data_IF_629304537417
#
_entry.id   IF_629304537417
#
_cell.length_a   1.000
_cell.length_b   1.000
_cell.length_c   1.000
_cell.angle_alpha   90.00
_cell.angle_beta   90.00
_cell.angle_gamma   90.00
#
_symmetry.space_group_name_H-M   'P 1'
#
loop_
_entity.id
_entity.type
_entity.pdbx_description
1 polymer ?
#
# COMPACT_ATOMS: atom_id res chain seq x y z
N UNK A 1 43.61 -50.87 42.96
CA UNK A 1 43.59 -49.47 43.11
C UNK A 1 43.39 -49.26 41.84
N UNK A 2 41.88 -49.07 41.60
CA UNK A 2 41.16 -48.44 40.68
C UNK A 2 41.78 -47.09 39.98
N UNK A 3 42.08 -47.00 38.64
CA UNK A 3 42.81 -46.28 37.50
C UNK A 3 41.68 -44.56 38.02
N UNK A 4 41.95 -43.67 37.72
CA UNK A 4 41.24 -42.78 38.58
C UNK A 4 41.10 -42.36 37.36
N UNK A 5 41.91 -42.49 36.11
CA UNK A 5 41.23 -41.67 34.63
C UNK A 5 40.01 -42.68 33.87
N UNK A 6 39.86 -43.63 34.36
CA UNK A 6 38.49 -44.45 33.39
C UNK A 6 37.04 -43.81 33.55
N UNK A 7 36.99 -43.43 34.87
CA UNK A 7 35.98 -42.97 35.89
C UNK A 7 35.71 -41.66 34.72
N UNK A 8 36.26 -40.88 34.96
CA UNK A 8 36.72 -39.20 34.12
C UNK A 8 36.02 -39.31 32.70
N UNK A 9 36.45 -40.51 31.90
CA UNK A 9 35.88 -40.78 30.31
C UNK A 9 35.06 -41.35 30.18
N UNK A 10 34.18 -41.76 31.06
CA UNK A 10 32.64 -42.58 31.26
C UNK A 10 31.64 -41.48 31.55
N UNK A 11 32.08 -40.40 32.55
CA UNK A 11 31.43 -39.85 32.86
C UNK A 11 30.96 -38.70 32.13
N UNK A 12 32.15 -38.41 31.17
CA UNK A 12 32.56 -36.85 30.21
C UNK A 12 31.88 -37.81 29.07
N UNK A 13 31.40 -38.70 28.22
CA UNK A 13 30.33 -39.15 27.65
C UNK A 13 29.15 -39.27 27.58
N UNK A 14 28.96 -39.99 28.97
CA UNK A 14 27.38 -39.90 29.57
C UNK A 14 26.75 -38.61 29.39
N UNK A 15 27.73 -37.63 29.75
CA UNK A 15 27.26 -35.81 29.94
C UNK A 15 26.97 -35.25 28.46
N UNK A 16 27.90 -35.42 27.71
CA UNK A 16 28.18 -35.28 26.32
C UNK A 16 26.84 -35.64 25.49
N UNK A 17 26.59 -37.21 25.79
CA UNK A 17 25.65 -37.48 24.90
C UNK A 17 24.13 -36.85 25.75
N UNK A 18 24.05 -36.54 26.74
CA UNK A 18 22.96 -36.07 27.86
C UNK A 18 22.78 -34.67 27.16
N UNK A 19 23.78 -33.63 27.18
CA UNK A 19 23.94 -32.79 26.46
C UNK A 19 23.44 -32.62 24.86
N UNK A 20 23.72 -33.59 23.81
CA UNK A 20 23.65 -33.67 22.87
C UNK A 20 22.03 -34.52 22.59
N UNK A 21 21.51 -34.80 23.33
CA UNK A 21 19.92 -35.01 23.61
C UNK A 21 19.08 -34.15 24.36
N UNK A 22 19.76 -33.07 24.84
CA UNK A 22 18.87 -32.44 25.40
C UNK A 22 18.07 -30.86 24.42
N UNK A 23 18.45 -30.67 23.16
CA UNK A 23 18.55 -29.45 22.34
C UNK A 23 16.93 -30.68 20.70
N UNK A 24 17.13 -31.57 21.34
CA UNK A 24 15.72 -32.81 21.15
C UNK A 24 14.67 -32.79 21.93
N UNK A 25 13.82 -31.93 21.80
CA UNK A 25 12.18 -32.26 22.58
C UNK A 25 11.99 -30.77 22.77
N UNK A 26 12.35 -29.55 22.45
CA UNK A 26 11.31 -28.55 22.89
C UNK A 26 10.05 -28.46 21.85
N UNK A 27 9.30 -28.77 22.36
CA UNK A 27 7.82 -28.70 21.66
C UNK A 27 7.80 -27.63 20.57
N UNK A 28 7.43 -27.74 19.27
CA UNK A 28 7.13 -26.38 18.22
C UNK A 28 6.53 -24.97 18.47
N UNK A 29 6.96 -24.72 18.43
CA UNK A 29 6.31 -23.11 19.12
C UNK A 29 4.67 -23.11 18.39
N UNK A 30 4.17 -22.95 20.01
CA UNK A 30 2.60 -22.66 19.26
C UNK A 30 2.46 -21.42 18.66
N UNK A 31 1.12 -21.37 18.74
CA UNK A 31 0.17 -20.40 17.43
C UNK A 31 0.15 -19.12 18.77
N UNK A 32 0.29 -19.30 20.22
CA UNK A 32 -0.04 -18.00 21.00
C UNK A 32 1.55 -17.48 21.37
N UNK A 33 2.35 -18.48 21.23
CA UNK A 33 4.13 -17.46 21.22
C UNK A 33 4.70 -16.56 19.69
N UNK A 34 3.37 -17.18 18.26
CA UNK A 34 4.13 -16.71 17.53
C UNK A 34 2.85 -14.87 17.50
N UNK A 35 1.90 -14.75 17.90
CA UNK A 35 1.11 -14.04 18.33
C UNK A 35 1.26 -12.95 19.25
N UNK A 36 2.50 -13.80 20.77
CA UNK A 36 3.15 -13.12 21.47
C UNK A 36 4.25 -12.34 20.69
N UNK A 37 5.06 -13.06 19.72
CA UNK A 37 5.94 -12.41 19.23
C UNK A 37 5.09 -10.94 17.85
N UNK A 38 4.41 -10.98 17.11
CA UNK A 38 4.15 -9.90 16.27
C UNK A 38 3.07 -9.25 17.28
N UNK A 39 3.07 -9.30 18.49
CA UNK A 39 2.44 -8.17 19.31
C UNK A 39 3.67 -7.26 20.03
N UNK A 40 4.80 -8.30 20.09
CA UNK A 40 5.70 -7.48 20.40
C UNK A 40 6.36 -6.59 19.85
N UNK A 41 6.54 -7.06 18.28
CA UNK A 41 6.51 -6.36 17.26
C UNK A 41 6.04 -5.40 17.50
N UNK A 42 4.59 -5.15 16.80
CA UNK A 42 3.43 -3.86 16.90
C UNK A 42 3.85 -2.78 18.03
N UNK A 43 4.05 -3.46 19.49
CA UNK A 43 4.46 -1.98 20.56
C UNK A 43 5.62 -1.18 20.41
N UNK A 44 6.21 -1.69 19.38
CA UNK A 44 7.65 -0.27 19.10
C UNK A 44 6.60 1.14 17.94
N UNK A 45 5.74 0.59 17.46
CA UNK A 45 4.96 1.37 16.67
C UNK A 45 3.84 2.54 16.92
N UNK A 46 3.23 1.69 18.76
CA UNK A 46 2.46 2.38 19.70
C UNK A 46 2.37 3.82 20.10
N UNK A 47 4.11 4.73 19.79
CA UNK A 47 4.16 5.87 20.14
C UNK A 47 4.18 6.84 19.32
N UNK A 48 3.98 6.67 17.88
CA UNK A 48 4.76 7.57 16.51
C UNK A 48 5.68 6.78 16.42
N UNK A 49 6.82 7.73 15.08
CA UNK A 49 7.62 6.88 14.48
C UNK A 49 8.88 6.51 15.33
N UNK A 50 8.50 4.97 15.48
CA UNK A 50 10.58 4.47 15.87
C UNK A 50 11.21 4.33 15.19
N UNK A 51 12.36 4.82 16.05
CA UNK A 51 13.59 4.90 15.08
C UNK A 51 14.28 3.32 14.70
N UNK A 52 14.86 3.24 13.57
CA UNK A 52 15.03 2.23 12.80
C UNK A 52 15.82 1.61 14.05
N UNK A 53 17.01 1.66 15.51
CA UNK A 53 17.46 0.84 16.25
C UNK A 53 16.49 0.55 17.29
N UNK A 54 15.27 1.00 17.29
CA UNK A 54 14.50 0.55 18.43
C UNK A 54 13.78 -0.72 17.34
N UNK A 55 13.10 -0.26 16.03
CA UNK A 55 12.85 -1.27 15.62
C UNK A 55 13.65 -2.96 15.27
N UNK A 56 14.81 -2.75 14.89
CA UNK A 56 15.75 -3.76 14.92
C UNK A 56 15.68 -4.47 16.54
N UNK A 57 15.65 -3.71 17.52
CA UNK A 57 15.91 -4.66 18.38
C UNK A 57 14.47 -4.71 18.93
N UNK A 58 13.11 -4.29 18.54
CA UNK A 58 12.05 -5.19 18.81
C UNK A 58 11.78 -6.53 17.83
N UNK A 59 12.52 -6.37 16.81
CA UNK A 59 12.11 -7.25 15.66
C UNK A 59 13.19 -8.82 16.52
N UNK A 60 14.59 -8.35 16.44
CA UNK A 60 15.57 -9.18 17.75
C UNK A 60 14.89 -9.73 18.95
N UNK A 61 14.36 -9.04 19.31
CA UNK A 61 13.44 -9.62 20.59
C UNK A 61 11.94 -10.16 20.52
N UNK A 62 11.24 -9.96 19.92
CA UNK A 62 9.74 -10.58 19.20
C UNK A 62 10.46 -11.96 18.50
N UNK A 63 11.74 -11.90 17.95
CA UNK A 63 11.68 -13.36 17.45
C UNK A 63 12.89 -14.46 18.11
N UNK A 64 13.46 -13.81 19.10
CA UNK A 64 14.09 -14.61 20.20
C UNK A 64 13.89 -15.88 20.60
N UNK A 65 14.17 -17.24 20.33
CA UNK A 65 13.55 -18.34 20.75
C UNK A 65 13.06 -19.12 19.99
N UNK A 66 12.80 -18.55 18.82
CA UNK A 66 12.51 -19.01 17.71
C UNK A 66 12.83 -19.71 16.23
N UNK A 67 12.86 -20.84 15.93
CA UNK A 67 14.06 -21.64 14.86
C UNK A 67 12.74 -21.72 14.34
N UNK A 68 12.77 -21.47 12.99
CA UNK A 68 12.63 -21.29 11.80
C UNK A 68 11.96 -23.15 11.34
N UNK A 69 12.81 -23.50 11.56
CA UNK A 69 12.97 -24.69 11.20
C UNK A 69 11.63 -25.64 11.63
N UNK A 70 11.24 -24.74 13.24
CA UNK A 70 10.43 -26.07 14.28
C UNK A 70 8.87 -25.02 13.48
N UNK A 71 9.01 -24.06 13.16
CA UNK A 71 7.60 -23.36 12.72
C UNK A 71 6.91 -24.15 11.20
N UNK A 72 5.80 -24.04 11.52
CA UNK A 72 5.24 -24.08 10.11
C UNK A 72 4.92 -23.12 9.28
N UNK A 73 5.13 -23.04 8.04
CA UNK A 73 4.79 -22.23 6.62
C UNK A 73 3.94 -21.52 6.81
N UNK A 74 2.83 -21.92 7.71
CA UNK A 74 1.55 -20.92 8.37
C UNK A 74 2.31 -19.77 9.23
N UNK A 75 2.87 -20.20 10.32
CA UNK A 75 3.28 -18.96 10.84
C UNK A 75 4.27 -18.28 10.70
N UNK A 76 5.29 -18.77 9.53
CA UNK A 76 6.00 -17.94 8.84
C UNK A 76 5.73 -17.12 8.54
N UNK A 77 4.30 -17.46 7.61
CA UNK A 77 3.96 -16.54 6.64
C UNK A 77 2.99 -15.50 7.28
N UNK A 78 2.50 -15.98 8.47
CA UNK A 78 1.74 -14.96 9.87
C UNK A 78 3.39 -14.15 10.17
N UNK A 79 4.28 -14.30 10.30
CA UNK A 79 5.23 -13.37 10.68
C UNK A 79 5.75 -12.49 9.71
N UNK A 80 6.12 -12.75 8.44
CA UNK A 80 6.14 -12.52 7.41
C UNK A 80 5.44 -10.81 7.27
N UNK A 81 4.13 -11.11 7.67
CA UNK A 81 2.76 -10.13 6.80
C UNK A 81 3.07 -8.45 8.03
N UNK A 82 4.29 -8.74 9.03
CA UNK A 82 4.67 -7.93 10.08
C UNK A 82 5.96 -6.78 9.45
N UNK A 83 5.84 -6.28 8.36
CA UNK A 83 6.80 -5.14 7.93
C UNK A 83 8.19 -5.81 7.39
N UNK A 84 9.05 -5.32 8.17
CA UNK A 84 10.85 -5.71 8.35
C UNK A 84 10.75 -6.83 9.41
N UNK A 85 9.93 -7.37 10.21
CA UNK A 85 10.34 -8.63 11.14
C UNK A 85 11.07 -9.53 10.88
N UNK A 86 11.48 -10.13 9.65
CA UNK A 86 11.93 -11.26 9.58
C UNK A 86 13.23 -10.15 9.20
N UNK A 87 13.45 -9.56 8.41
CA UNK A 87 14.62 -8.95 7.97
C UNK A 87 15.42 -8.04 9.27
N UNK A 88 14.75 -7.58 9.77
CA UNK A 88 15.44 -6.70 10.97
C UNK A 88 15.71 -7.85 11.95
N UNK A 89 15.27 -8.74 12.08
CA UNK A 89 15.76 -10.30 13.36
C UNK A 89 16.56 -11.06 12.59
N UNK A 90 17.31 -10.27 11.27
CA UNK A 90 18.08 -11.20 10.49
C UNK A 90 17.87 -12.71 10.64
N UNK A 91 16.44 -13.18 10.08
CA UNK A 91 15.79 -14.95 9.94
C UNK A 91 15.15 -14.57 8.86
N UNK A 92 15.41 -13.78 7.81
CA UNK A 92 14.19 -13.80 6.52
C UNK A 92 15.10 -14.81 5.47
N UNK A 93 16.58 -15.28 5.24
CA UNK A 93 16.49 -16.20 4.42
C UNK A 93 16.11 -17.39 5.47
N UNK A 94 16.37 -17.51 6.28
CA UNK A 94 15.91 -19.44 6.92
C UNK A 94 14.65 -18.72 6.33
N UNK A 95 13.90 -18.11 6.82
CA UNK A 95 12.11 -18.28 6.47
C UNK A 95 11.75 -18.40 4.89
N UNK A 96 12.66 -17.94 4.59
CA UNK A 96 12.57 -17.84 2.67
C UNK A 96 12.74 -19.79 2.04
N UNK A 97 13.42 -20.36 2.57
CA UNK A 97 14.17 -21.76 2.34
C UNK A 97 13.33 -22.66 2.81
N UNK A 98 12.74 -22.09 4.25
CA UNK A 98 11.49 -22.92 5.09
C UNK A 98 10.32 -22.94 4.14
N UNK A 99 9.74 -21.56 3.62
CA UNK A 99 8.62 -21.18 2.49
C UNK A 99 8.46 -22.37 1.47
N UNK A 100 9.81 -22.31 0.57
CA UNK A 100 10.10 -23.18 -0.68
C UNK A 100 10.05 -24.19 -0.42
N UNK A 101 10.42 -24.95 0.76
CA UNK A 101 10.11 -26.33 1.33
C UNK A 101 8.68 -26.79 1.63
N UNK A 102 7.78 -25.98 1.76
CA UNK A 102 6.23 -26.28 1.40
C UNK A 102 5.92 -25.93 0.06
N UNK A 103 6.08 -25.49 -0.89
CA UNK A 103 5.37 -25.25 -1.84
C UNK A 103 5.08 -26.76 -2.33
N UNK A 104 5.02 -27.80 -2.63
CA UNK A 104 5.21 -28.92 -2.48
C UNK A 104 3.19 -29.91 -2.26
N UNK A 105 3.14 -28.90 -0.98
CA UNK A 105 2.44 -29.45 -0.05
C UNK A 105 1.15 -28.57 -0.97
N UNK A 106 -0.12 -29.22 -0.40
CA UNK A 106 -1.87 -28.97 -1.22
C UNK A 106 -2.43 -28.51 0.17
N UNK A 107 -1.90 -28.75 0.96
CA UNK A 107 -2.52 -28.01 2.62
C UNK A 107 -2.78 -26.61 2.68
N UNK A 108 -3.00 -25.87 3.63
CA UNK A 108 -2.33 -24.45 4.02
C UNK A 108 -1.27 -24.11 4.19
N UNK A 109 -0.59 -25.02 4.16
CA UNK A 109 1.06 -24.30 4.61
C UNK A 109 1.70 -24.44 3.26
N UNK A 110 1.49 -25.16 2.25
CA UNK A 110 1.71 -24.94 0.90
C UNK A 110 1.04 -23.38 0.21
N UNK A 111 -0.36 -23.42 0.37
CA UNK A 111 -0.88 -22.07 -0.27
C UNK A 111 -0.56 -20.91 0.39
N UNK A 112 0.25 -21.09 1.74
CA UNK A 112 0.97 -19.88 2.66
C UNK A 112 2.33 -19.48 1.49
N UNK A 113 3.14 -20.59 1.34
CA UNK A 113 4.29 -20.65 0.77
C UNK A 113 3.96 -20.13 -0.29
N UNK A 114 3.09 -20.47 -1.03
CA UNK A 114 2.82 -20.17 -2.08
C UNK A 114 2.49 -18.52 -2.29
N UNK A 115 1.24 -18.01 -1.57
CA UNK A 115 1.18 -16.73 -1.99
C UNK A 115 2.22 -15.88 -0.48
N UNK A 116 2.97 -16.23 0.06
CA UNK A 116 4.46 -15.40 0.60
C UNK A 116 5.45 -15.45 -0.56
N UNK A 117 5.56 -16.23 -1.19
CA UNK A 117 6.63 -16.28 -2.29
C UNK A 117 6.19 -15.77 -3.63
N UNK A 118 4.91 -16.04 -4.09
CA UNK A 118 4.25 -15.15 -4.94
C UNK A 118 5.80 -14.53 -5.88
N UNK A 119 5.87 -13.32 -5.44
CA UNK A 119 6.83 -12.08 -6.58
C UNK A 119 8.07 -13.15 -6.16
N UNK A 120 8.29 -13.63 -5.66
CA UNK A 120 10.11 -14.25 -5.57
C UNK A 120 9.25 -14.90 -7.12
N UNK A 121 9.02 -15.72 -6.73
CA UNK A 121 8.59 -16.94 -7.74
C UNK A 121 8.47 -16.57 -9.15
N UNK A 122 8.05 -15.03 -9.26
CA UNK A 122 8.02 -14.56 -10.74
C UNK A 122 8.56 -13.70 -11.23
N UNK A 123 9.50 -13.06 -10.14
CA UNK A 123 10.90 -12.50 -10.67
C UNK A 123 12.13 -13.33 -11.01
N UNK A 124 12.07 -15.12 -10.37
CA UNK A 124 12.84 -16.03 -10.76
C UNK A 124 12.29 -16.99 -12.32
N UNK A 125 10.88 -16.08 -12.40
CA UNK A 125 10.08 -17.17 -13.54
C UNK A 125 11.13 -16.95 -15.17
N UNK A 126 11.21 -17.75 -15.81
CA UNK A 126 11.72 -17.05 -17.17
C UNK A 126 10.67 -16.50 -18.58
N UNK A 127 10.25 -16.86 -18.06
CA UNK A 127 9.05 -16.06 -19.11
C UNK A 127 8.01 -15.44 -18.44
N UNK A 128 6.50 -14.88 -19.69
CA UNK A 128 5.49 -14.85 -19.23
C UNK A 128 4.55 -16.09 -18.60
N UNK A 129 4.75 -17.37 -20.15
CA UNK A 129 3.87 -18.40 -19.69
C UNK A 129 3.81 -18.95 -17.95
N UNK A 130 5.31 -19.18 -17.91
CA UNK A 130 5.70 -19.47 -16.48
C UNK A 130 4.93 -18.45 -15.54
N UNK A 131 4.99 -17.22 -15.36
CA UNK A 131 4.65 -16.48 -14.70
C UNK A 131 3.22 -16.65 -14.56
N UNK A 132 1.94 -16.62 -15.67
CA UNK A 132 0.78 -17.01 -15.42
C UNK A 132 0.47 -18.31 -15.17
N UNK A 133 1.64 -19.32 -15.22
CA UNK A 133 1.20 -20.87 -14.06
C UNK A 133 1.39 -20.51 -12.77
N UNK A 134 2.34 -19.88 -12.38
CA UNK A 134 2.53 -19.49 -10.88
C UNK A 134 1.64 -19.12 -10.32
N UNK A 135 0.91 -18.17 -11.25
CA UNK A 135 -0.33 -16.65 -10.92
C UNK A 135 -1.35 -17.87 -10.50
N UNK A 136 -1.88 -18.93 -11.39
CA UNK A 136 -2.80 -19.79 -11.38
C UNK A 136 -2.73 -20.70 -10.70
N UNK A 137 -1.35 -21.23 -10.25
CA UNK A 137 -1.36 -22.53 -8.84
C UNK A 137 -1.65 -21.89 -7.54
N UNK A 138 -1.39 -20.20 -7.45
CA UNK A 138 -1.37 -19.69 -6.01
C UNK A 138 -2.78 -19.49 -6.13
N UNK A 139 -3.84 -18.66 -7.15
CA UNK A 139 -4.73 -18.47 -7.37
C UNK A 139 -6.42 -19.66 -6.73
N UNK A 140 -5.72 -20.88 -7.46
CA UNK A 140 -6.30 -22.08 -7.37
C UNK A 140 -5.78 -22.97 -6.39
N UNK A 141 -4.84 -22.47 -5.31
CA UNK A 141 -4.03 -23.65 -4.78
C UNK A 141 -5.49 -24.19 -3.31
N UNK A 142 -5.92 -25.23 -3.52
CA UNK A 142 -6.64 -26.23 -2.60
C UNK A 142 -6.38 -25.67 -1.17
N UNK A 143 -5.61 -25.65 -0.57
CA UNK A 143 -5.27 -25.37 0.80
C UNK A 143 -5.84 -23.81 0.71
N UNK A 144 -6.24 -22.98 -0.10
CA UNK A 144 -5.64 -21.69 -0.19
C UNK A 144 -6.62 -20.68 1.17
N UNK A 145 -7.84 -21.05 0.72
CA UNK A 145 -9.30 -21.05 1.68
C UNK A 145 -9.03 -21.37 3.61
N UNK A 146 -8.31 -22.46 3.90
CA UNK A 146 -7.60 -23.24 4.97
C UNK A 146 -6.64 -22.13 5.55
N UNK A 147 -5.53 -21.55 4.67
CA UNK A 147 -4.38 -20.68 4.84
C UNK A 147 -4.96 -19.17 5.47
N UNK A 148 -5.91 -18.84 4.80
CA UNK A 148 -6.84 -17.40 4.99
C UNK A 148 -7.05 -17.76 6.32
N UNK A 149 -8.12 -18.89 6.33
CA UNK A 149 -8.75 -19.01 7.79
C UNK A 149 -8.13 -19.27 9.06
N UNK A 150 -6.71 -19.39 8.97
CA UNK A 150 -5.75 -19.80 9.72
C UNK A 150 -5.02 -18.40 9.73
N UNK A 151 -4.68 -17.52 9.08
CA UNK A 151 -3.92 -16.01 8.92
C UNK A 151 -2.77 -16.05 8.12
N UNK A 152 -2.41 -17.24 7.45
CA UNK A 152 -0.97 -17.34 6.72
C UNK A 152 -1.08 -17.09 5.00
N UNK A 153 -2.01 -16.52 4.93
CA UNK A 153 -2.52 -15.92 3.79
C UNK A 153 -3.52 -14.56 3.55
N UNK A 154 -3.25 -13.96 4.75
CA UNK A 154 -4.13 -12.86 5.11
C UNK A 154 -3.78 -11.39 4.13
N UNK A 155 -2.73 -11.63 3.70
CA UNK A 155 -2.47 -10.78 2.17
C UNK A 155 -2.90 -11.20 0.98
N UNK A 156 -3.37 -12.08 0.78
CA UNK A 156 -3.58 -13.00 -0.74
C UNK A 156 -4.13 -11.71 -1.69
N UNK A 157 -5.12 -11.03 -1.35
CA UNK A 157 -5.54 -10.29 -2.55
C UNK A 157 -4.67 -8.82 -2.69
N UNK A 158 -4.07 -8.58 -1.48
CA UNK A 158 -2.92 -7.73 -1.88
C UNK A 158 -1.92 -7.72 -2.64
N UNK A 159 -1.38 -9.00 -2.08
CA UNK A 159 -0.17 -9.87 -3.18
C UNK A 159 -0.27 -9.54 -4.60
N UNK A 160 -1.76 -10.78 -5.25
CA UNK A 160 -1.87 -10.85 -6.48
C UNK A 160 -2.45 -10.40 -6.92
N UNK A 161 -2.89 -9.02 -6.40
CA UNK A 161 -2.86 -7.81 -6.78
C UNK A 161 -1.37 -6.54 -7.35
N UNK A 162 -0.76 -6.88 -6.57
CA UNK A 162 0.66 -6.19 -6.71
C UNK A 162 1.38 -7.14 -8.17
N UNK A 163 0.87 -8.20 -7.68
CA UNK A 163 1.86 -8.87 -8.37
C UNK A 163 1.24 -9.40 -10.16
N UNK A 164 -0.11 -9.29 -9.83
CA UNK A 164 -0.42 -10.16 -11.54
C UNK A 164 -0.92 -8.86 -12.01
N UNK A 165 -0.91 -7.48 -11.56
CA UNK A 165 -1.42 -6.32 -12.55
C UNK A 165 -0.84 -6.39 -13.66
N UNK A 166 0.43 -6.69 -14.17
CA UNK A 166 0.86 -6.05 -16.07
C UNK A 166 -0.13 -7.48 -17.14
N UNK A 167 -0.35 -8.66 -16.17
CA UNK A 167 -0.94 -9.93 -16.50
C UNK A 167 -2.17 -10.06 -16.57
N UNK A 168 -3.14 -8.78 -16.08
CA UNK A 168 -4.80 -9.17 -15.14
C UNK A 168 -5.84 -9.33 -16.44
N UNK A 169 -5.24 -9.36 -18.02
CA UNK A 169 -6.02 -9.20 -18.90
C UNK A 169 -6.36 -10.78 -19.59
N UNK A 170 -5.14 -11.45 -18.68
CA UNK A 170 -4.93 -13.13 -19.13
C UNK A 170 -5.31 -14.26 -17.98
N UNK A 171 -6.08 -13.14 -17.00
CA UNK A 171 -6.33 -14.17 -15.54
C UNK A 171 -7.72 -13.81 -15.06
N UNK A 172 -8.58 -13.15 -16.10
CA UNK A 172 -10.08 -12.85 -15.38
C UNK A 172 -10.64 -13.76 -14.95
N UNK A 173 -10.65 -15.13 -15.63
CA UNK A 173 -11.59 -16.21 -14.62
C UNK A 173 -10.40 -16.68 -13.49
N UNK A 174 -9.07 -17.20 -13.54
CA UNK A 174 -8.76 -17.31 -12.59
C UNK A 174 -8.98 -16.11 -11.40
N UNK A 175 -8.89 -14.99 -11.54
CA UNK A 175 -9.23 -13.86 -10.15
C UNK A 175 -10.77 -13.89 -9.94
N UNK A 176 -11.74 -14.84 -10.59
CA UNK A 176 -13.29 -14.36 -10.25
C UNK A 176 -13.10 -15.53 -9.32
N UNK A 177 -12.18 -16.88 -9.57
CA UNK A 177 -11.95 -17.76 -7.88
C UNK A 177 -11.65 -17.42 -6.90
N UNK A 178 -10.91 -16.15 -6.70
CA UNK A 178 -10.99 -15.60 -5.25
C UNK A 178 -12.34 -15.14 -4.59
N UNK A 179 -13.52 -14.86 -5.53
CA UNK A 179 -14.98 -14.66 -4.77
C UNK A 179 -15.15 -15.34 -3.85
N UNK A 180 -15.01 -16.50 -4.01
CA UNK A 180 -14.61 -17.76 -2.74
C UNK A 180 -14.41 -17.33 -1.20
N UNK A 181 -13.36 -16.02 -1.30
CA UNK A 181 -12.86 -15.57 -0.21
C UNK A 181 -13.86 -14.59 0.62
N UNK A 182 -14.22 -13.74 -0.65
CA UNK A 182 -15.33 -12.80 -0.26
C UNK A 182 -16.35 -12.82 0.64
N UNK A 183 -16.39 -13.05 1.76
CA UNK A 183 -17.25 -13.71 3.03
C UNK A 183 -16.91 -12.87 4.04
N UNK A 184 -18.38 -12.68 5.11
CA UNK A 184 -18.00 -12.25 6.51
C UNK A 184 -17.10 -12.90 7.31
N UNK A 185 -16.87 -13.83 7.22
CA UNK A 185 -15.48 -14.59 7.92
C UNK A 185 -14.31 -13.78 7.79
N UNK A 186 -14.16 -13.70 6.60
CA UNK A 186 -12.56 -13.38 6.25
C UNK A 186 -12.83 -12.41 5.78
N UNK A 187 -13.75 -11.23 6.13
CA UNK A 187 -14.07 -9.76 6.30
C UNK A 187 -12.98 -8.78 6.79
N UNK A 188 -12.77 -9.33 8.56
CA UNK A 188 -11.97 -8.64 8.75
C UNK A 188 -10.45 -8.73 8.41
N UNK A 189 -10.42 -9.38 7.69
CA UNK A 189 -8.83 -9.95 7.56
C UNK A 189 -8.19 -9.24 6.11
N UNK A 190 -9.61 -9.44 4.96
CA UNK A 190 -9.15 -9.26 3.80
C UNK A 190 -10.28 -8.02 3.35
N UNK A 191 -10.73 -7.48 3.79
CA UNK A 191 -11.15 -6.24 3.35
C UNK A 191 -10.54 -4.92 2.67
N UNK A 192 -9.11 -5.17 3.69
CA UNK A 192 -7.95 -4.03 3.62
C UNK A 192 -7.63 -4.18 1.96
N UNK A 193 -7.52 -4.89 1.42
CA UNK A 193 -7.29 -5.53 -0.03
C UNK A 193 -8.51 -5.46 -0.85
N UNK A 194 -9.52 -4.96 -0.30
CA UNK A 194 -10.14 -5.03 -1.58
C UNK A 194 -10.36 -4.35 -2.40
N UNK A 195 -9.86 -2.95 -2.18
CA UNK A 195 -9.98 -1.97 -3.16
C UNK A 195 -9.01 -2.42 -4.45
N UNK A 196 -7.98 -2.95 -4.25
CA UNK A 196 -6.63 -3.61 -4.80
C UNK A 196 -7.42 -4.56 -5.51
N UNK A 197 -8.22 -5.76 -5.21
CA UNK A 197 -8.90 -6.68 -5.75
C UNK A 197 -9.66 -6.20 -6.79
N UNK A 198 -10.60 -5.23 -6.33
CA UNK A 198 -11.48 -4.86 -7.35
C UNK A 198 -11.09 -3.93 -8.66
N UNK A 199 -10.09 -3.28 -8.65
CA UNK A 199 -9.21 -2.71 -9.53
C UNK A 199 -8.37 -3.85 -10.54
N UNK A 200 -8.16 -4.36 -9.62
CA UNK A 200 -7.24 -6.22 -10.58
C UNK A 200 -8.38 -6.46 -11.45
N UNK A 201 -9.60 -6.56 -10.82
CA UNK A 201 -10.88 -7.52 -11.94
C UNK A 201 -11.17 -6.21 -12.98
N UNK A 202 -11.31 -5.30 -12.63
CA UNK A 202 -11.38 -4.30 -13.46
C UNK A 202 -9.94 -4.37 -14.77
N UNK A 203 -8.94 -4.12 -14.39
CA UNK A 203 -7.64 -4.50 -15.50
C UNK A 203 -8.06 -5.97 -15.74
N UNK A 204 -8.54 -6.79 -15.67
CA UNK A 204 -8.49 -8.25 -16.17
C UNK A 204 -10.02 -7.83 -17.04
N UNK A 205 -10.04 -7.06 -17.01
CA UNK A 205 -11.68 -7.44 -17.93
C UNK A 205 -12.88 -8.02 -17.74
N UNK A 206 -12.96 -8.48 -16.26
CA UNK A 206 -13.72 -9.50 -15.89
C UNK A 206 -15.09 -8.39 -15.77
N UNK A 207 -15.81 -8.97 -15.80
CA UNK A 207 -17.70 -8.26 -16.50
C UNK A 207 -17.64 -7.27 -17.56
N UNK A 208 -16.39 -7.37 -18.68
CA UNK A 208 -16.58 -6.60 -19.74
C UNK A 208 -17.24 -5.42 -20.20
N UNK A 209 -17.87 -4.69 -19.36
CA UNK A 209 -18.63 -3.41 -18.81
C UNK A 209 -18.50 -3.23 -17.05
N UNK A 210 -18.19 -1.92 -17.24
CA UNK A 210 -18.37 -1.26 -16.12
C UNK A 210 -19.98 -1.48 -14.85
N UNK A 211 -20.76 -1.93 -15.87
CA UNK A 211 -22.23 -2.44 -15.31
C UNK A 211 -21.71 -3.97 -14.71
N UNK A 212 -20.67 -4.57 -15.40
CA UNK A 212 -20.38 -6.02 -14.94
C UNK A 212 -19.92 -6.13 -13.33
N UNK A 213 -19.29 -5.49 -12.98
CA UNK A 213 -18.63 -5.86 -12.00
C UNK A 213 -19.38 -4.84 -10.55
N UNK A 214 -20.68 -4.27 -11.14
CA UNK A 214 -21.19 -3.61 -10.23
C UNK A 214 -21.70 -4.44 -8.72
N UNK A 215 -22.61 -5.91 -9.01
CA UNK A 215 -22.70 -6.82 -7.72
C UNK A 215 -21.68 -7.13 -6.83
N UNK A 216 -20.06 -7.40 -7.71
CA UNK A 216 -18.99 -7.80 -6.81
C UNK A 216 -18.61 -6.36 -5.82
N UNK A 217 -18.42 -5.27 -6.26
CA UNK A 217 -18.48 -3.88 -5.96
C UNK A 217 -19.07 -3.56 -4.15
N UNK A 218 -20.76 -3.88 -4.82
CA UNK A 218 -21.15 -3.72 -3.84
C UNK A 218 -21.24 -5.16 -2.86
N UNK A 219 -20.84 -5.75 -2.88
CA UNK A 219 -20.60 -6.61 -2.23
C UNK A 219 -19.75 -6.86 -1.23
N UNK A 220 -18.76 -5.90 -2.03
CA UNK A 220 -17.11 -5.76 -1.00
C UNK A 220 -17.62 -4.60 -0.43
N UNK A 221 -18.14 -3.74 -1.08
CA UNK A 221 -18.54 -2.18 0.50
C UNK A 221 -19.15 -3.27 1.06
N UNK A 222 -20.45 -3.72 1.08
CA UNK A 222 -21.24 -4.11 1.72
C UNK A 222 -20.25 -5.44 3.32
N UNK A 223 -19.68 -5.47 2.96
CA UNK A 223 -18.55 -6.32 3.91
C UNK A 223 -17.42 -5.79 4.63
N UNK A 224 -17.02 -4.59 3.67
CA UNK A 224 -16.01 -4.04 4.60
C UNK A 224 -16.83 -3.08 5.75
N UNK A 225 -18.08 -2.52 5.41
CA UNK A 225 -18.72 -1.47 6.14
C UNK A 225 -19.40 -2.34 7.35
N UNK A 226 -19.52 -3.70 7.15
CA UNK A 226 -19.95 -4.54 7.83
C UNK A 226 -18.69 -4.99 9.36
N UNK A 227 -17.32 -5.38 8.76
CA UNK A 227 -15.82 -5.53 9.65
C UNK A 227 -15.77 -4.18 10.16
N UNK A 228 -15.94 -3.03 9.62
CA UNK A 228 -15.95 -1.71 10.29
C UNK A 228 -16.82 -1.76 11.30
N UNK A 229 -18.19 -2.11 11.00
CA UNK A 229 -19.09 -2.27 12.30
C UNK A 229 -18.97 -2.99 13.94
N UNK A 230 -17.74 -3.70 13.18
CA UNK A 230 -17.53 -5.23 14.26
C UNK A 230 -16.14 -4.52 15.02
N UNK A 231 -15.73 -3.48 14.30
CA UNK A 231 -13.85 -3.77 14.57
C UNK A 231 -14.05 -2.46 15.50
N UNK A 232 -13.31 -3.15 16.92
CA UNK A 232 -13.10 -1.86 18.11
C UNK A 232 -11.49 -1.48 18.42
N UNK A 233 -10.57 -1.89 17.06
CA UNK A 233 -9.41 -0.89 16.84
C UNK A 233 -9.81 -0.18 15.87
N UNK A 234 -9.72 1.52 16.50
CA UNK A 234 -10.11 2.15 15.99
C UNK A 234 -9.26 2.81 14.53
N UNK A 235 -7.75 2.37 14.65
CA UNK A 235 -6.85 2.64 13.36
C UNK A 235 -7.49 1.93 12.51
N UNK A 236 -7.73 0.12 12.95
CA UNK A 236 -8.52 -0.62 12.16
C UNK A 236 -9.96 -0.63 10.82
N UNK A 237 -10.51 -0.37 12.29
CA UNK A 237 -11.67 0.43 12.10
C UNK A 237 -11.70 1.12 11.18
N UNK A 238 -11.23 2.57 10.88
CA UNK A 238 -10.94 3.45 10.08
C UNK A 238 -10.41 3.30 8.66
N UNK A 239 -9.16 1.78 8.70
CA UNK A 239 -8.70 0.92 7.16
C UNK A 239 -10.04 0.51 6.70
N UNK A 240 -10.64 -0.07 7.37
CA UNK A 240 -12.20 -0.92 6.90
C UNK A 240 -13.11 -0.19 5.99
N UNK A 241 -13.49 1.23 6.98
CA UNK A 241 -14.32 2.18 6.75
C UNK A 241 -13.90 2.51 5.35
N UNK A 242 -12.64 2.96 5.51
CA UNK A 242 -12.13 3.96 3.97
C UNK A 242 -11.99 2.96 2.84
N UNK A 243 -11.81 2.05 3.05
CA UNK A 243 -12.14 0.48 2.07
C UNK A 243 -13.54 0.71 1.62
N UNK A 244 -14.33 0.85 2.13
CA UNK A 244 -15.73 0.56 2.14
C UNK A 244 -16.18 2.20 1.16
N UNK A 245 -15.60 3.62 1.25
CA UNK A 245 -15.38 4.98 0.89
C UNK A 245 -14.98 4.60 -0.42
N UNK A 246 -13.87 4.03 -0.50
CA UNK A 246 -12.92 4.13 -1.70
C UNK A 246 -14.02 3.27 -2.64
N UNK A 247 -14.24 2.02 -2.44
CA UNK A 247 -14.92 1.16 -3.29
C UNK A 247 -16.58 1.62 -3.49
N UNK A 248 -17.25 2.41 -2.85
CA UNK A 248 -18.40 3.32 -2.82
C UNK A 248 -18.30 5.01 -3.47
N UNK A 249 -17.01 5.36 -3.83
CA UNK A 249 -16.64 6.51 -4.43
C UNK A 249 -16.74 6.54 -6.10
N UNK A 250 -16.94 7.55 -6.54
CA UNK A 250 -16.89 8.29 -7.89
C UNK A 250 -16.35 7.72 -8.72
N UNK A 251 -14.61 7.62 -8.34
CA UNK A 251 -13.60 7.05 -9.21
C UNK A 251 -13.94 5.39 -9.36
N UNK A 252 -14.03 4.78 -8.49
CA UNK A 252 -14.52 3.37 -8.64
C UNK A 252 -15.76 3.47 -9.14
N UNK A 253 -16.77 4.15 -8.98
CA UNK A 253 -17.79 3.90 -10.05
C UNK A 253 -17.91 4.78 -11.51
N UNK A 254 -16.35 4.34 -11.95
CA UNK A 254 -16.51 5.26 -13.27
C UNK A 254 -17.37 6.95 -13.45
N UNK A 255 -17.39 7.71 -12.24
CA UNK A 255 -18.52 8.88 -12.18
C UNK A 255 -17.75 9.79 -12.14
N UNK A 256 -16.51 9.87 -11.77
CA UNK A 256 -15.03 10.73 -11.68
C UNK A 256 -14.89 11.58 -13.01
N UNK A 257 -14.36 10.89 -14.03
CA UNK A 257 -14.35 11.47 -15.55
C UNK A 257 -15.21 11.91 -16.11
N UNK A 258 -15.04 12.98 -16.45
CA UNK A 258 -15.71 13.74 -17.57
C UNK A 258 -16.79 14.28 -16.66
N UNK A 259 -16.81 14.14 -15.66
CA UNK A 259 -18.01 15.12 -14.47
C UNK A 259 -17.51 16.25 -13.14
N UNK A 260 -18.24 16.77 -12.81
CA UNK A 260 -17.91 17.95 -12.19
C UNK A 260 -16.99 17.27 -10.62
N UNK A 261 -15.58 18.13 -10.35
CA UNK A 261 -14.70 17.45 -9.34
C UNK A 261 -15.64 17.32 -8.25
N UNK A 262 -15.16 16.87 -7.23
CA UNK A 262 -15.79 16.69 -6.06
C UNK A 262 -15.52 17.75 -5.31
N UNK A 263 -16.41 18.40 -4.30
CA UNK A 263 -15.90 19.07 -3.47
C UNK A 263 -14.94 19.13 -2.46
N UNK A 264 -13.81 19.76 -2.17
CA UNK A 264 -13.09 19.84 -1.53
C UNK A 264 -13.49 20.96 -0.20
N UNK A 265 -13.62 21.01 1.09
CA UNK A 265 -13.85 21.60 2.17
C UNK A 265 -12.90 22.29 2.92
N UNK A 266 -12.13 23.89 2.26
CA UNK A 266 -10.78 24.23 2.10
C UNK A 266 -10.99 24.84 3.80
N UNK A 267 -9.98 24.10 4.75
CA UNK A 267 -9.72 24.49 6.05
C UNK A 267 -8.56 25.46 5.73
N UNK A 268 -7.74 26.05 5.07
CA UNK A 268 -6.78 26.64 4.92
C UNK A 268 -6.21 26.66 3.62
N UNK A 269 -5.95 27.63 3.01
CA UNK A 269 -5.28 28.32 1.73
C UNK A 269 -4.02 28.80 2.10
N UNK A 270 -2.44 28.90 1.36
CA UNK A 270 -1.60 29.67 1.35
C UNK A 270 -2.15 30.77 0.21
N UNK A 271 -2.88 30.32 -0.80
CA UNK A 271 -3.29 31.55 -1.38
C UNK A 271 -4.76 31.79 -1.17
N UNK A 272 -5.10 33.14 -0.34
CA UNK A 272 -6.16 33.83 0.54
C UNK A 272 -7.17 33.76 -0.78
N UNK A 273 -7.04 33.49 -2.01
CA UNK A 273 -8.20 33.99 -3.01
C UNK A 273 -8.64 32.62 -3.31
N UNK A 274 -8.03 31.68 -2.90
CA UNK A 274 -8.98 29.81 -2.93
C UNK A 274 -9.55 29.52 -1.78
N UNK A 275 -10.56 30.17 -1.80
CA UNK A 275 -11.54 29.33 -1.09
C UNK A 275 -12.70 27.77 -0.93
N UNK A 276 -12.66 28.06 -2.01
CA UNK A 276 -13.30 26.48 -2.78
C UNK A 276 -13.00 26.50 -4.30
N UNK A 277 -12.90 25.14 -5.14
CA UNK A 277 -13.20 24.99 -5.96
C UNK A 277 -13.42 25.32 -7.31
N UNK A 278 -14.49 26.41 -6.96
CA UNK A 278 -15.19 27.24 -7.62
C UNK A 278 -14.46 28.64 -7.89
N UNK A 279 -13.67 28.97 -7.08
CA UNK A 279 -12.54 30.17 -6.82
C UNK A 279 -11.60 30.00 -7.99
N UNK A 280 -11.18 28.43 -8.94
CA UNK A 280 -10.53 28.39 -9.78
C UNK A 280 -11.32 28.00 -11.29
N UNK A 281 -12.60 27.63 -11.57
CA UNK A 281 -13.10 28.18 -12.54
C UNK A 281 -12.57 28.93 -13.73
N UNK A 282 -12.64 28.55 -14.97
CA UNK A 282 -12.25 29.66 -16.41
C UNK A 282 -10.80 29.45 -16.49
N UNK A 283 -10.23 28.23 -15.42
CA UNK A 283 -8.71 27.75 -15.81
C UNK A 283 -8.92 26.54 -15.80
N UNK A 284 -7.92 25.68 -15.96
CA UNK A 284 -7.05 24.25 -15.76
C UNK A 284 -6.26 23.98 -14.58
N UNK A 285 -7.43 23.30 -14.23
CA UNK A 285 -7.00 23.49 -12.37
C UNK A 285 -5.97 21.75 -12.47
N UNK A 286 -5.06 21.93 -11.68
CA UNK A 286 -3.98 20.56 -11.60
C UNK A 286 -4.06 20.44 -10.30
N UNK A 287 -4.38 19.34 -9.71
CA UNK A 287 -4.58 19.26 -8.02
C UNK A 287 -3.85 18.11 -8.08
N UNK A 288 -2.73 18.39 -7.31
CA UNK A 288 -1.42 17.43 -6.63
C UNK A 288 -1.61 17.10 -5.09
N UNK A 289 -1.77 15.81 -4.53
CA UNK A 289 -2.38 15.01 -3.51
C UNK A 289 -1.03 14.79 -3.11
N UNK A 290 -1.33 15.50 -1.41
CA UNK A 290 0.66 15.44 -1.35
C UNK A 290 0.60 15.43 0.43
N UNK A 291 1.83 14.78 1.08
CA UNK A 291 1.85 15.32 2.08
C UNK A 291 3.38 15.38 2.72
N UNK A 292 4.18 16.09 4.01
CA UNK A 292 4.95 16.29 3.95
C UNK A 292 5.89 15.26 4.20
N UNK A 293 5.27 14.12 5.41
CA UNK A 293 5.87 12.92 5.49
C UNK A 293 5.90 12.09 4.07
N UNK A 294 5.38 12.32 2.94
CA UNK A 294 5.28 10.94 1.91
C UNK A 294 7.22 11.54 1.00
N UNK A 295 8.03 10.84 1.47
CA UNK A 295 8.78 10.38 0.93
C UNK A 295 9.13 11.12 -0.99
N UNK A 296 7.96 10.27 -1.74
CA UNK A 296 7.91 10.07 -3.54
C UNK A 296 7.52 11.33 -3.45
N UNK A 297 6.40 12.21 -2.46
CA UNK A 297 5.56 13.89 -2.94
C UNK A 297 7.12 14.67 -3.21
N UNK A 298 7.97 14.23 -1.85
CA UNK A 298 8.47 15.25 -1.82
C UNK A 298 10.26 15.13 -2.62
N UNK A 299 10.17 14.06 -3.09
CA UNK A 299 11.40 14.15 -4.13
C UNK A 299 10.70 14.91 -5.57
N UNK A 300 8.85 15.14 -5.75
CA UNK A 300 8.48 15.44 -6.77
C UNK A 300 8.71 16.81 -6.91
N UNK A 301 8.56 17.83 -5.91
CA UNK A 301 8.82 19.08 -5.94
C UNK A 301 9.15 19.78 -7.17
N UNK A 302 10.55 19.41 -7.70
CA UNK A 302 11.13 19.82 -8.80
C UNK A 302 10.10 19.45 -9.50
N UNK A 303 9.23 18.67 -9.83
CA UNK A 303 8.61 18.51 -11.39
C UNK A 303 7.54 19.33 -11.26
N UNK A 304 6.83 19.38 -9.85
CA UNK A 304 6.05 20.42 -9.77
C UNK A 304 6.16 21.94 -10.01
N UNK A 305 7.14 22.54 -9.52
CA UNK A 305 8.12 23.78 -9.68
C UNK A 305 8.03 23.41 -11.22
N UNK A 306 8.69 22.85 -11.82
CA UNK A 306 8.82 22.89 -13.52
C UNK A 306 7.52 23.38 -14.26
N UNK A 307 6.31 22.63 -13.56
CA UNK A 307 5.15 22.63 -14.11
C UNK A 307 4.40 23.79 -13.58
N UNK A 308 4.32 24.37 -12.70
CA UNK A 308 4.20 25.77 -12.20
C UNK A 308 4.56 26.58 -13.07
N UNK A 309 5.70 26.54 -12.85
CA UNK A 309 6.51 27.62 -14.11
C UNK A 309 6.62 27.42 -15.40
N UNK A 310 5.93 26.68 -16.08
CA UNK A 310 5.70 26.36 -17.09
C UNK A 310 4.25 27.18 -17.62
N UNK A 311 3.59 27.53 -16.40
CA UNK A 311 2.02 27.56 -16.86
C UNK A 311 1.84 28.84 -16.40
N UNK A 312 2.35 29.79 -15.45
CA UNK A 312 2.73 30.99 -14.28
C UNK A 312 1.84 31.98 -15.52
N UNK A 313 1.85 32.07 -16.83
CA UNK A 313 1.56 33.33 -17.61
C UNK A 313 -0.05 32.92 -18.48
N UNK A 314 -0.14 31.41 -18.25
CA UNK A 314 -1.38 31.06 -19.01
C UNK A 314 -2.56 30.14 -17.68
N UNK A 315 -3.54 30.56 -18.31
CA UNK A 315 -4.80 30.28 -17.67
C UNK A 315 -4.99 29.08 -16.73
N UNK A 316 -3.72 28.91 -16.08
CA UNK A 316 -3.50 26.98 -15.47
C UNK A 316 -3.47 27.31 -13.69
N UNK A 317 -3.85 26.76 -13.08
CA UNK A 317 -3.12 26.73 -11.68
C UNK A 317 -3.47 25.26 -10.99
N UNK A 318 -1.67 25.33 -11.04
CA UNK A 318 -0.99 24.06 -9.93
C UNK A 318 -1.69 24.16 -8.42
N UNK A 319 -2.45 23.69 -7.87
CA UNK A 319 -2.46 23.42 -6.41
C UNK A 319 -2.47 22.19 -5.71
N UNK A 320 -1.45 22.18 -4.71
CA UNK A 320 -0.99 20.99 -3.55
C UNK A 320 -2.12 20.91 -2.77
N UNK A 321 -2.37 19.94 -2.71
CA UNK A 321 -3.83 19.54 -1.77
C UNK A 321 -3.05 18.37 -0.44
N UNK A 322 -3.73 18.68 0.71
CA UNK A 322 -3.16 17.94 1.83
C UNK A 322 -4.54 17.87 2.85
N UNK A 323 -4.59 17.30 3.52
CA UNK A 323 -5.26 16.87 4.85
C UNK A 323 -4.81 17.29 6.13
N UNK A 324 -4.69 17.67 7.18
CA UNK A 324 -4.06 17.92 8.36
C UNK A 324 -3.26 16.42 8.94
N UNK A 325 -1.99 16.54 9.13
CA UNK A 325 -1.84 15.55 9.23
C UNK A 325 -0.75 15.62 11.25
N UNK A 326 -1.13 16.22 11.66
CA UNK A 326 -0.78 16.38 12.58
C UNK A 326 0.61 16.76 12.98
N UNK A 327 2.00 16.68 11.78
CA UNK A 327 2.97 17.02 11.61
C UNK A 327 3.46 17.54 10.18
N UNK A 328 4.07 18.20 10.51
CA UNK A 328 5.62 19.35 9.29
C UNK A 328 6.76 18.64 8.92
N UNK A 329 7.29 17.65 8.59
CA UNK A 329 7.66 16.58 8.47
C UNK A 329 9.31 17.63 8.31
N UNK A 330 10.83 17.61 8.70
CA UNK A 330 11.60 18.12 8.99
C UNK A 330 11.58 19.78 8.84
N UNK A 331 10.73 20.06 10.27
CA UNK A 331 10.68 21.21 11.00
C UNK A 331 11.04 20.78 12.10
N UNK A 332 11.53 21.81 12.94
CA UNK A 332 11.36 21.57 14.66
C UNK A 332 10.14 21.99 15.30
N UNK A 333 9.65 21.59 16.03
CA UNK A 333 8.01 22.24 17.06
C UNK A 333 7.13 20.92 17.03
N UNK A 334 6.88 19.51 16.32
CA UNK A 334 6.12 18.87 16.09
C UNK A 334 4.66 18.93 16.74
N UNK A 335 3.45 18.75 16.00
CA UNK A 335 2.46 19.14 16.98
C UNK A 335 1.94 18.12 18.33
N UNK A 336 1.67 18.74 19.54
CA UNK A 336 0.60 18.35 20.08
C UNK A 336 -0.86 17.91 19.95
N UNK A 337 -1.20 17.24 21.15
CA UNK A 337 -2.71 16.59 21.39
C UNK A 337 -3.32 18.77 22.04
N UNK A 338 -2.40 19.20 22.38
CA UNK A 338 -3.20 20.86 22.49
C UNK A 338 -2.53 21.69 22.20
N UNK A 339 -2.00 21.33 20.57
CA UNK A 339 -1.89 22.62 19.15
C UNK A 339 -3.54 22.27 18.33
N UNK A 340 -3.83 23.44 17.48
CA UNK A 340 -4.62 23.27 16.84
C UNK A 340 -3.70 23.33 15.44
N UNK A 341 -4.89 22.78 14.47
CA UNK A 341 -4.66 22.54 13.37
C UNK A 341 -3.73 23.84 12.79
N UNK A 342 -4.51 25.09 13.31
CA UNK A 342 -3.37 26.64 13.21
C UNK A 342 -2.36 26.00 12.91
N UNK A 343 -1.74 25.62 13.77
CA UNK A 343 -0.41 25.61 14.11
C UNK A 343 0.41 24.89 13.09
N UNK A 344 -0.33 23.59 12.94
CA UNK A 344 -0.03 23.15 11.42
C UNK A 344 0.26 23.77 10.39
N UNK A 345 -0.70 24.62 10.03
CA UNK A 345 -0.77 25.65 8.91
C UNK A 345 0.50 26.87 8.55
N UNK A 346 0.66 27.00 9.97
CA UNK A 346 1.87 27.85 10.56
C UNK A 346 2.79 27.48 9.91
N UNK A 347 3.51 26.34 10.80
CA UNK A 347 4.66 25.31 9.81
C UNK A 347 4.74 24.99 8.87
N UNK A 348 3.80 24.69 7.96
CA UNK A 348 3.76 24.68 6.31
C UNK A 348 4.17 25.49 6.12
N UNK A 349 3.83 27.13 6.17
CA UNK A 349 4.43 28.16 5.44
C UNK A 349 5.89 28.54 5.88
N UNK A 350 6.18 27.50 6.46
CA UNK A 350 7.82 27.43 6.94
C UNK A 350 8.39 26.51 5.90
N UNK A 351 7.72 25.26 5.87
CA UNK A 351 7.93 24.51 4.83
C UNK A 351 8.12 24.29 3.19
N UNK A 352 7.34 25.68 2.91
CA UNK A 352 7.19 26.09 1.74
C UNK A 352 8.27 27.41 1.53
N UNK A 353 8.51 27.61 2.37
CA UNK A 353 9.63 28.97 2.27
C UNK A 353 11.20 27.88 2.17
N UNK A 354 11.05 27.16 2.76
CA UNK A 354 12.25 25.85 2.79
C UNK A 354 12.38 25.47 1.57
N UNK A 355 11.77 24.67 1.22
CA UNK A 355 11.39 24.10 -0.15
C UNK A 355 11.05 24.91 -1.52
N UNK A 356 11.31 26.06 -1.37
CA UNK A 356 10.38 27.42 -2.26
C UNK A 356 9.53 26.74 -3.05
N UNK A 357 8.43 26.27 -2.63
CA UNK A 357 6.94 26.27 -3.27
C UNK A 357 6.45 27.62 -3.08
N UNK A 358 6.00 28.00 -4.75
CA UNK A 358 5.40 28.58 -4.82
C UNK A 358 4.12 29.04 -5.58
N UNK A 359 3.70 28.02 -5.63
CA UNK A 359 2.14 27.48 -5.86
C UNK A 359 1.23 27.34 -4.81
N UNK A 360 -0.07 27.57 -5.26
CA UNK A 360 -1.08 27.73 -3.55
C UNK A 360 -1.14 25.98 -3.07
N UNK A 361 -1.08 25.71 -2.05
CA UNK A 361 -0.87 24.96 -1.13
C UNK A 361 -2.37 24.89 -0.37
N UNK A 362 -3.71 23.88 -0.32
CA UNK A 362 -4.83 23.79 0.26
C UNK A 362 -4.83 22.86 1.32
N UNK A 363 -5.26 22.99 2.24
CA UNK A 363 -5.71 22.33 3.67
C UNK A 363 -7.09 21.96 3.60
N UNK A 364 -7.46 20.32 2.99
CA UNK A 364 -8.91 20.33 2.66
C UNK A 364 -9.30 19.56 4.50
N UNK A 365 -10.73 19.00 4.41
CA UNK A 365 -11.56 18.45 5.87
C UNK A 365 -11.15 16.97 5.05
N UNK A 366 -11.32 16.33 4.27
CA UNK A 366 -11.20 15.54 3.26
C UNK A 366 -10.13 15.03 3.18
N UNK A 367 -9.28 13.64 3.86
CA UNK A 367 -8.42 12.68 3.78
C UNK A 367 -7.82 12.84 2.45
N UNK A 368 -6.25 13.25 2.71
CA UNK A 368 -5.32 13.20 1.45
C UNK A 368 -5.54 12.42 0.80
N UNK A 369 -5.63 11.12 1.27
CA UNK A 369 -6.26 10.20 0.20
C UNK A 369 -7.25 9.93 -0.02
N UNK A 370 -8.01 11.10 -0.61
CA UNK A 370 -9.42 11.11 -0.76
C UNK A 370 -10.56 10.39 -1.90
N UNK A 371 -11.07 9.35 -1.37
CA UNK A 371 -11.50 8.44 -2.46
C UNK A 371 -12.44 8.67 -3.50
N UNK A 372 -13.29 9.87 -3.21
CA UNK A 372 -13.41 10.43 -4.33
C UNK A 372 -13.20 11.05 -5.60
N UNK A 373 -11.88 11.68 -5.56
CA UNK A 373 -10.97 11.84 -6.29
C UNK A 373 -10.20 10.41 -6.84
N UNK A 374 -10.25 9.51 -6.26
CA UNK A 374 -9.41 7.83 -6.55
C UNK A 374 -8.15 8.00 -5.67
N UNK A 375 -7.88 8.61 -4.97
CA UNK A 375 -6.36 8.80 -4.32
C UNK A 375 -6.42 7.26 -3.13
N UNK A 376 -5.41 6.74 -3.75
CA UNK A 376 -5.02 5.29 -2.55
C UNK A 376 -3.56 5.79 -1.96
N UNK A 377 -2.76 6.39 -2.94
CA UNK A 377 -1.45 6.50 -2.29
C UNK A 377 -1.19 8.09 -3.12
N UNK A 378 -0.22 8.59 -2.51
CA UNK A 378 0.21 10.13 -2.68
C UNK A 378 1.52 9.84 -3.25
N UNK A 379 2.44 10.56 -4.08
CA UNK A 379 1.85 11.39 -4.68
C UNK A 379 0.88 11.50 -5.92
N UNK A 380 -0.53 11.92 -5.91
CA UNK A 380 -1.30 11.60 -7.08
C UNK A 380 -1.70 12.79 -7.62
N UNK A 381 -1.82 12.86 -8.73
CA UNK A 381 -2.37 14.24 -9.80
C UNK A 381 -3.75 13.93 -10.79
N UNK A 382 -4.15 14.61 -10.41
CA UNK A 382 -5.90 15.35 -11.19
C UNK A 382 -5.80 16.56 -11.64
N UNK A 383 -6.64 16.26 -13.23
CA UNK A 383 -6.40 17.47 -13.85
C UNK A 383 -7.90 17.93 -14.19
N UNK A 384 -8.66 19.16 -13.79
CA UNK A 384 -10.10 19.52 -14.51
C UNK A 384 -9.95 20.85 -15.10
N UNK A 385 -10.66 20.94 -16.13
CA UNK A 385 -10.88 21.72 -16.83
C UNK A 385 -11.60 22.90 -16.73
N UNK A 386 -12.18 24.00 -17.22
CA UNK A 386 -12.18 25.48 -16.95
C UNK A 386 -13.47 25.20 -16.21
N UNK A 387 -14.59 24.29 -16.56
CA UNK A 387 -15.91 24.38 -16.28
C UNK A 387 -15.90 23.00 -15.03
N UNK A 388 -14.31 22.78 -14.64
CA UNK A 388 -15.09 22.41 -13.25
C UNK A 388 -15.03 20.63 -13.67
N UNK A 389 -14.53 20.45 -14.86
CA UNK A 389 -14.86 18.86 -14.94
C UNK A 389 -13.46 18.24 -14.94
N UNK A 390 -13.64 16.74 -14.77
CA UNK A 390 -12.30 16.15 -14.28
C UNK A 390 -11.88 15.81 -15.71
N UNK A 391 -10.65 15.56 -15.97
CA UNK A 391 -10.30 15.47 -17.39
C UNK A 391 -9.35 14.44 -17.14
N UNK A 392 -8.55 14.06 -16.29
CA UNK A 392 -7.32 13.45 -16.05
C UNK A 392 -7.22 13.34 -14.83
N UNK A 393 -7.28 11.95 -14.31
CA UNK A 393 -6.83 11.27 -12.72
C UNK A 393 -5.73 10.11 -13.08
N UNK A 394 -5.09 10.06 -11.88
CA UNK A 394 -4.06 9.07 -11.37
C UNK A 394 -3.26 8.83 -12.42
N UNK A 395 -2.43 10.41 -12.33
CA UNK A 395 -1.15 10.85 -12.69
C UNK A 395 -0.02 10.96 -11.68
N UNK A 396 1.22 11.28 -11.98
CA UNK A 396 2.06 11.43 -10.83
C UNK A 396 2.97 12.37 -10.82
N UNK A 397 3.09 12.76 -10.15
CA UNK A 397 4.06 14.27 -10.16
C UNK A 397 5.40 14.31 -10.93
N UNK A 398 5.69 13.32 -10.39
CA UNK A 398 7.11 12.43 -11.35
C UNK A 398 7.11 12.13 -12.61
N UNK A 399 6.08 12.27 -13.18
CA UNK A 399 5.74 11.82 -14.39
C UNK A 399 6.24 13.25 -15.54
N UNK A 400 7.24 12.81 -16.66
CA UNK A 400 7.44 13.70 -17.57
C UNK A 400 6.88 14.75 -17.81
N UNK A 401 7.29 16.16 -17.75
CA UNK A 401 6.59 17.24 -18.12
C UNK A 401 5.97 17.55 -19.19
N UNK A 402 6.24 16.70 -20.24
CA UNK A 402 5.48 16.54 -21.56
C UNK A 402 4.42 15.73 -21.35
N UNK A 403 4.14 14.87 -21.31
CA UNK A 403 3.16 13.93 -20.52
C UNK A 403 1.93 14.77 -20.24
N UNK A 404 2.49 15.07 -19.08
CA UNK A 404 1.35 16.10 -18.27
C UNK A 404 1.20 17.81 -19.16
N UNK A 405 1.86 18.38 -19.93
CA UNK A 405 1.63 19.86 -20.24
C UNK A 405 0.84 19.24 -21.92
N UNK A 406 1.25 17.79 -22.54
CA UNK A 406 0.16 17.21 -23.36
C UNK A 406 -1.47 17.33 -23.19
N UNK A 407 -1.78 16.86 -21.98
CA UNK A 407 -2.89 16.78 -21.51
C UNK A 407 -3.56 18.15 -21.37
N UNK A 408 -2.81 19.09 -20.67
CA UNK A 408 -3.48 20.59 -20.49
C UNK A 408 -3.54 21.37 -21.12
N UNK A 409 -2.40 21.51 -22.13
CA UNK A 409 -2.26 22.19 -23.79
C UNK A 409 -3.53 21.35 -24.76
N UNK A 410 -3.88 20.11 -24.46
CA UNK A 410 -5.20 20.23 -25.02
C UNK A 410 -6.20 20.50 -24.78
N UNK A 411 -6.78 20.65 -23.51
CA UNK A 411 -7.91 21.38 -22.41
C UNK A 411 -7.66 22.59 -23.10
N UNK A 412 -6.56 23.64 -22.47
CA UNK A 412 -6.38 25.34 -22.89
C UNK A 412 -6.72 25.18 -24.24
N UNK A 413 -6.26 24.66 -25.50
CA UNK A 413 -7.09 24.87 -26.92
C UNK A 413 -8.32 24.62 -27.13
N UNK A 414 -8.90 23.35 -26.42
CA UNK A 414 -10.67 23.30 -26.47
C UNK A 414 -11.43 24.40 -26.08
N UNK A 415 -11.10 24.81 -25.14
CA UNK A 415 -11.91 25.96 -24.32
C UNK A 415 -11.00 27.85 -24.90
N UNK A 416 -10.13 27.32 -25.82
CA UNK A 416 -9.54 28.36 -27.02
C UNK A 416 -8.88 29.31 -25.73
N UNK A 417 -8.26 29.43 -24.99
CA UNK A 417 -7.60 29.60 -24.05
C UNK A 417 -6.21 29.67 -24.59
N UNK A 418 -4.95 30.69 -24.25
CA UNK A 418 -3.52 30.36 -24.33
C UNK A 418 -3.27 29.73 -23.78
N UNK A 419 -2.40 29.51 -24.63
CA UNK A 419 -1.46 27.95 -24.37
C UNK A 419 -0.22 27.98 -24.95
N UNK A 420 1.02 27.47 -23.98
CA UNK A 420 2.48 27.72 -24.91
C UNK A 420 2.57 26.62 -25.50
N UNK A 421 4.04 26.63 -26.13
CA UNK A 421 4.01 26.21 -27.20
C UNK A 421 4.47 24.88 -26.96
N UNK A 422 4.07 23.68 -28.12
CA UNK A 422 3.96 22.53 -27.44
C UNK A 422 5.52 21.80 -27.47
N UNK A 423 5.88 21.27 -26.19
CA UNK A 423 7.19 20.71 -26.11
C UNK A 423 7.47 19.70 -26.79
N UNK A 424 9.30 19.97 -27.46
CA UNK A 424 9.29 18.26 -28.51
C UNK A 424 9.14 17.34 -27.69
N UNK A 425 8.64 16.45 -28.98
CA UNK A 425 8.57 15.52 -28.71
C UNK A 425 9.70 14.20 -28.07
N UNK A 426 10.48 13.74 -27.05
CA UNK A 426 11.00 13.41 -26.93
C UNK A 426 11.32 11.41 -27.62
N UNK A 427 12.00 11.53 -29.12
CA UNK A 427 11.88 10.19 -29.55
C UNK A 427 11.36 9.21 -28.72
N UNK A 428 10.26 7.85 -28.96
CA UNK A 428 9.71 6.84 -28.49
C UNK A 428 11.22 6.26 -28.43
N UNK A 429 12.06 5.63 -26.90
CA UNK A 429 12.42 5.07 -26.46
C UNK A 429 12.45 3.71 -26.81
N UNK A 430 13.57 3.03 -27.84
CA UNK A 430 13.09 2.01 -28.42
C UNK A 430 12.65 0.69 -27.38
N UNK A 431 11.58 0.06 -27.69
CA UNK A 431 11.61 -1.05 -26.72
C UNK A 431 12.49 -1.67 -26.50
N UNK A 432 13.23 -2.00 -25.57
CA UNK A 432 14.36 -3.55 -25.45
C UNK A 432 13.84 -4.26 -25.69
N UNK A 433 14.70 -4.92 -26.52
CA UNK A 433 13.70 -6.24 -26.69
C UNK A 433 14.44 -7.87 -25.34
#
# INVERSE_FOLDING_TARGET
MFDPYLVSRIARCSIAMLISAATALAAPPTDAQIDQAIKLYKSVFSGGAATHDAVAAAAKSAMAGLDMNQLSCLQIARLADHGSLLSESGQLDAAWARLRSCLPDRGPDGAAAAVRLLGTRLREAADEPAKLAILRETISHPGLESAVKQGGASRVLGIVSMEAGPLAPRLADDLAQLDKLITPDFAPMLAPDYTSYYELLQRAGAGSTESGLEPTRLKLVKLARGAAAAETDEPSRESLANTADYLDGRYIKGTLLNHPAPELTVLWCSDPAIRALADLKGRVVVLDFWATWCGPCVESLPAVKELQERYEDYPVSVVGVSSPQGSVVGLKGGITKADSEQHEFELMRGYMQLHSITWPLLFSRESVTNPDYGVRGIPHVVIIDPAGIVRHRALHPAQSLAKKAEKIDAILREFKLAAPEPLPVAPAQPSGG
#
